data_IF_699498382863
#
_entry.id   IF_699498382863
#
_cell.length_a   1.000
_cell.length_b   1.000
_cell.length_c   1.000
_cell.angle_alpha   90.00
_cell.angle_beta   90.00
_cell.angle_gamma   90.00
#
_symmetry.space_group_name_H-M   'P 1'
#
loop_
_entity.id
_entity.type
_entity.pdbx_description
1 polymer ?
#
# COMPACT_ATOMS: atom_id res chain seq x y z
N UNK A 1 -11.48 -45.92 -12.18
CA UNK A 1 -10.79 -46.50 -13.37
C UNK A 1 -10.72 -45.61 -14.18
N UNK A 2 -9.31 -45.55 -14.76
CA UNK A 2 -8.76 -44.49 -15.93
C UNK A 2 -9.50 -44.85 -17.41
N UNK A 3 -10.16 -44.16 -18.08
CA UNK A 3 -10.48 -44.22 -19.43
C UNK A 3 -9.38 -45.08 -20.25
N UNK A 4 -10.19 -46.60 -20.37
CA UNK A 4 -8.94 -46.68 -21.50
C UNK A 4 -8.79 -47.86 -20.81
N UNK A 5 -8.94 -48.49 -19.49
CA UNK A 5 -8.39 -49.21 -18.00
C UNK A 5 -8.99 -50.78 -19.08
N UNK A 6 -10.24 -50.76 -19.04
CA UNK A 6 -11.47 -51.91 -19.66
C UNK A 6 -11.09 -52.51 -21.06
N UNK A 7 -10.17 -51.61 -22.19
CA UNK A 7 -10.47 -52.02 -23.17
C UNK A 7 -8.63 -52.43 -23.07
N UNK A 8 -7.77 -52.00 -21.92
CA UNK A 8 -6.55 -52.34 -22.16
C UNK A 8 -6.75 -53.48 -21.74
N UNK A 9 -7.63 -54.00 -20.62
CA UNK A 9 -7.41 -55.64 -20.27
C UNK A 9 -8.47 -56.37 -21.09
N UNK A 10 -9.26 -56.09 -22.13
CA UNK A 10 -9.75 -56.79 -23.30
C UNK A 10 -8.13 -57.11 -24.07
N UNK A 11 -7.29 -56.34 -24.07
CA UNK A 11 -6.27 -56.55 -25.46
C UNK A 11 -5.63 -57.10 -24.66
N UNK A 12 -5.16 -57.07 -23.25
CA UNK A 12 -4.16 -57.75 -22.91
C UNK A 12 -4.72 -59.21 -22.49
N UNK A 13 -6.44 -59.73 -22.50
CA UNK A 13 -6.64 -61.05 -22.40
C UNK A 13 -6.68 -61.48 -23.88
N UNK A 14 -6.69 -60.82 -25.20
CA UNK A 14 -6.33 -60.82 -26.26
C UNK A 14 -5.05 -61.52 -26.96
N UNK A 15 -4.25 -60.45 -26.52
CA UNK A 15 -2.41 -60.85 -26.53
C UNK A 15 -2.19 -61.86 -26.13
N UNK A 16 -2.91 -62.53 -24.85
CA UNK A 16 -2.73 -63.66 -23.81
C UNK A 16 -3.12 -64.86 -24.68
N UNK A 17 -4.01 -64.56 -25.29
CA UNK A 17 -5.07 -65.92 -26.20
C UNK A 17 -4.13 -66.11 -27.35
N UNK A 18 -3.83 -65.22 -28.11
CA UNK A 18 -2.55 -65.11 -28.89
C UNK A 18 -1.53 -66.18 -28.68
N UNK A 19 -0.33 -65.45 -27.43
CA UNK A 19 0.86 -65.79 -26.99
C UNK A 19 0.45 -67.42 -26.38
N UNK A 20 -0.32 -68.11 -25.89
CA UNK A 20 -0.49 -69.33 -25.62
C UNK A 20 -0.98 -70.43 -26.76
N UNK A 21 -1.49 -69.59 -27.61
CA UNK A 21 -1.98 -70.43 -28.81
C UNK A 21 -1.10 -71.53 -29.17
N UNK A 22 -1.32 -72.77 -30.09
CA UNK A 22 0.05 -73.63 -30.54
C UNK A 22 0.12 -73.74 -31.18
N UNK A 23 1.55 -73.87 -32.15
CA UNK A 23 1.64 -74.04 -33.44
C UNK A 23 1.59 -74.94 -34.10
N UNK A 24 1.06 -75.24 -35.32
CA UNK A 24 0.85 -75.97 -35.84
C UNK A 24 2.40 -77.16 -36.45
N UNK A 25 2.10 -78.13 -36.32
CA UNK A 25 3.33 -79.25 -36.74
C UNK A 25 3.60 -79.41 -37.83
N UNK A 26 3.33 -78.48 -38.87
CA UNK A 26 3.39 -78.69 -40.51
C UNK A 26 3.94 -77.89 -41.06
N UNK A 27 4.05 -76.30 -40.32
CA UNK A 27 4.31 -75.06 -41.11
C UNK A 27 4.98 -74.00 -40.13
N UNK A 28 5.89 -73.43 -40.36
CA UNK A 28 6.76 -72.70 -40.08
C UNK A 28 6.31 -72.06 -38.68
N UNK A 29 7.14 -71.98 -37.48
CA UNK A 29 7.05 -71.94 -36.70
C UNK A 29 6.04 -70.93 -36.05
N UNK A 30 5.75 -69.57 -36.70
CA UNK A 30 5.20 -68.28 -36.89
C UNK A 30 3.35 -68.14 -36.85
N UNK A 31 2.86 -69.64 -37.07
CA UNK A 31 1.71 -69.50 -36.82
C UNK A 31 1.40 -70.32 -35.77
N UNK A 32 -0.23 -69.50 -35.73
CA UNK A 32 -0.64 -69.76 -33.75
C UNK A 32 -2.15 -70.39 -34.83
N UNK A 33 -2.65 -71.61 -34.04
CA UNK A 33 -4.14 -71.86 -33.78
C UNK A 33 -4.84 -71.77 -32.92
N UNK A 34 -5.55 -70.50 -32.76
CA UNK A 34 -6.65 -70.04 -31.97
C UNK A 34 -7.98 -70.25 -31.94
N UNK A 35 -8.29 -70.60 -31.15
CA UNK A 35 -9.77 -70.75 -31.07
C UNK A 35 -10.40 -69.65 -31.64
N UNK A 36 -11.60 -69.59 -32.72
CA UNK A 36 -12.19 -68.28 -33.03
C UNK A 36 -13.17 -67.59 -32.47
N UNK A 37 -14.53 -68.72 -32.06
CA UNK A 37 -15.00 -67.84 -30.92
C UNK A 37 -14.43 -66.98 -29.94
N UNK A 38 -13.30 -67.74 -29.26
CA UNK A 38 -12.83 -66.62 -28.60
C UNK A 38 -12.01 -65.51 -28.78
N UNK A 39 -12.09 -65.21 -29.80
CA UNK A 39 -11.14 -64.17 -30.15
C UNK A 39 -12.16 -62.78 -30.79
N UNK A 40 -13.34 -63.69 -31.13
CA UNK A 40 -14.73 -63.02 -31.71
C UNK A 40 -15.27 -62.59 -30.31
N UNK A 41 -15.48 -62.99 -29.21
CA UNK A 41 -16.23 -62.79 -27.99
C UNK A 41 -15.56 -61.35 -27.29
N UNK A 42 -14.06 -61.22 -27.41
CA UNK A 42 -13.25 -60.36 -27.07
C UNK A 42 -13.40 -59.05 -27.85
N UNK A 43 -13.30 -59.53 -28.94
CA UNK A 43 -13.50 -58.49 -30.05
C UNK A 43 -15.05 -57.53 -29.95
N UNK A 44 -16.57 -58.32 -29.90
CA UNK A 44 -17.69 -57.77 -29.57
C UNK A 44 -17.65 -57.39 -28.58
N UNK A 45 -16.81 -57.32 -27.28
CA UNK A 45 -16.50 -56.95 -26.00
C UNK A 45 -15.85 -55.18 -26.10
N UNK A 46 -14.54 -55.39 -27.09
CA UNK A 46 -14.35 -54.14 -27.09
C UNK A 46 -14.90 -53.54 -27.94
N UNK A 47 -15.37 -54.02 -29.09
CA UNK A 47 -16.57 -53.23 -30.08
C UNK A 47 -17.52 -52.21 -28.70
N UNK A 48 -18.25 -53.32 -28.06
CA UNK A 48 -19.30 -53.01 -27.13
C UNK A 48 -18.92 -51.50 -26.05
N UNK A 49 -17.58 -51.62 -25.35
CA UNK A 49 -17.00 -50.60 -24.53
C UNK A 49 -16.54 -49.81 -25.17
N UNK A 50 -15.81 -49.46 -26.41
CA UNK A 50 -14.61 -48.51 -26.87
C UNK A 50 -15.67 -47.53 -26.91
N UNK A 51 -16.59 -47.23 -27.46
CA UNK A 51 -17.42 -46.07 -27.96
C UNK A 51 -17.88 -45.36 -26.60
N UNK A 52 -18.18 -45.85 -25.32
CA UNK A 52 -18.20 -45.12 -24.07
C UNK A 52 -16.77 -45.00 -23.53
N UNK A 53 -15.90 -45.72 -23.73
CA UNK A 53 -14.54 -45.19 -23.27
C UNK A 53 -14.52 -43.90 -23.93
N UNK A 54 -13.96 -44.25 -25.11
CA UNK A 54 -13.74 -42.98 -26.23
C UNK A 54 -14.54 -41.94 -25.82
N UNK A 55 -16.40 -41.49 -25.05
CA UNK A 55 -16.76 -40.78 -25.29
C UNK A 55 -15.94 -40.08 -23.80
N UNK A 56 -16.35 -40.55 -22.50
CA UNK A 56 -15.66 -40.65 -21.83
C UNK A 56 -14.14 -39.75 -21.46
N UNK A 57 -13.16 -40.02 -21.96
CA UNK A 57 -12.03 -39.59 -22.38
C UNK A 57 -12.07 -38.01 -23.18
N UNK A 58 -12.89 -38.00 -23.82
CA UNK A 58 -13.14 -36.80 -24.61
C UNK A 58 -13.80 -35.62 -23.69
N UNK A 59 -14.56 -36.66 -22.88
CA UNK A 59 -15.47 -35.68 -21.95
C UNK A 59 -14.28 -34.93 -20.59
N UNK A 60 -12.95 -35.82 -20.42
CA UNK A 60 -12.18 -35.41 -19.53
C UNK A 60 -11.35 -34.50 -20.03
N UNK A 61 -11.06 -34.98 -20.94
CA UNK A 61 -10.16 -33.86 -21.50
C UNK A 61 -10.47 -32.16 -21.60
N UNK A 62 -12.01 -32.29 -22.31
CA UNK A 62 -12.67 -31.25 -22.44
C UNK A 62 -12.81 -30.43 -20.92
N UNK A 63 -13.65 -31.13 -19.81
CA UNK A 63 -13.38 -30.23 -18.97
C UNK A 63 -12.45 -30.21 -17.52
N UNK A 64 -11.15 -30.80 -18.22
CA UNK A 64 -9.86 -30.35 -17.72
C UNK A 64 -9.63 -28.83 -18.28
N UNK A 65 -9.75 -29.09 -19.56
CA UNK A 65 -9.64 -27.11 -20.31
C UNK A 65 -10.66 -26.66 -19.71
N UNK A 66 -11.58 -26.44 -19.74
CA UNK A 66 -12.94 -25.87 -18.80
C UNK A 66 -11.91 -25.52 -17.78
N UNK A 67 -11.60 -26.07 -17.03
CA UNK A 67 -11.28 -26.23 -15.89
C UNK A 67 -9.77 -24.94 -15.27
N UNK A 68 -9.12 -25.75 -16.84
CA UNK A 68 -7.93 -24.83 -16.34
C UNK A 68 -8.41 -22.98 -17.02
N UNK A 69 -9.53 -22.92 -18.25
CA UNK A 69 -9.43 -21.73 -18.25
C UNK A 69 -10.17 -21.05 -17.12
N UNK A 70 -10.93 -21.88 -16.46
CA UNK A 70 -11.70 -20.93 -15.47
C UNK A 70 -10.66 -20.72 -14.56
N UNK A 71 -9.60 -21.31 -14.06
CA UNK A 71 -8.63 -20.95 -13.08
C UNK A 71 -7.80 -19.97 -13.66
N UNK A 72 -7.54 -19.82 -15.33
CA UNK A 72 -6.39 -18.94 -15.60
C UNK A 72 -7.70 -17.70 -15.76
N UNK A 73 -9.01 -17.56 -15.96
CA UNK A 73 -9.78 -16.41 -15.48
C UNK A 73 -9.72 -15.63 -14.45
N UNK A 74 -9.59 -16.59 -13.14
CA UNK A 74 -9.70 -16.32 -12.11
C UNK A 74 -8.67 -15.39 -11.78
N UNK A 75 -7.42 -16.22 -12.04
CA UNK A 75 -5.76 -15.77 -11.33
C UNK A 75 -5.80 -14.24 -11.92
N UNK A 76 -6.41 -14.39 -13.58
CA UNK A 76 -6.02 -12.89 -13.97
C UNK A 76 -7.22 -11.48 -13.48
N UNK A 77 -8.17 -12.35 -12.89
CA UNK A 77 -9.28 -11.10 -11.71
C UNK A 77 -8.61 -10.81 -10.84
N UNK A 78 -8.01 -11.64 -9.78
CA UNK A 78 -7.39 -11.43 -8.65
C UNK A 78 -6.39 -10.76 -8.39
N UNK A 79 -5.34 -10.60 -9.96
CA UNK A 79 -4.45 -9.85 -10.08
C UNK A 79 -4.56 -8.53 -10.74
N UNK A 80 -6.28 -8.50 -11.56
CA UNK A 80 -6.63 -6.87 -11.59
C UNK A 80 -6.70 -6.37 -10.59
N UNK A 81 -7.79 -7.03 -9.23
CA UNK A 81 -8.05 -6.11 -8.40
C UNK A 81 -6.90 -6.09 -7.30
N UNK A 82 -6.02 -7.06 -7.25
CA UNK A 82 -4.95 -6.51 -6.48
C UNK A 82 -4.43 -5.45 -7.02
N UNK A 83 -4.08 -5.28 -7.57
CA UNK A 83 -3.20 -4.12 -8.80
C UNK A 83 -3.70 -2.59 -8.90
N UNK A 84 -5.50 -2.83 -8.56
CA UNK A 84 -6.34 -1.59 -8.36
C UNK A 84 -6.08 -1.32 -7.11
N UNK A 85 -6.14 -2.19 -5.88
CA UNK A 85 -6.29 -2.14 -4.56
C UNK A 85 -5.12 -0.89 -4.02
N UNK A 86 -4.04 -1.90 -4.87
CA UNK A 86 -2.03 -1.22 -4.57
C UNK A 86 -2.32 0.26 -4.88
N UNK A 87 -2.43 0.55 -6.32
CA UNK A 87 -2.79 1.62 -6.47
C UNK A 87 -3.60 2.86 -5.69
N UNK A 88 -4.99 2.39 -5.35
CA UNK A 88 -5.96 3.01 -4.58
C UNK A 88 -4.75 3.11 -2.87
N UNK A 89 -3.93 2.50 -2.27
CA UNK A 89 -3.29 2.15 -1.27
C UNK A 89 -2.11 3.21 -1.32
N UNK A 90 -1.57 3.12 -2.79
CA UNK A 90 -0.37 3.98 -2.79
C UNK A 90 -0.97 5.52 -3.11
N UNK A 91 -2.14 6.00 -3.62
CA UNK A 91 -2.39 7.09 -3.67
C UNK A 91 -2.80 7.49 -1.93
N UNK A 92 -3.45 6.45 -1.42
CA UNK A 92 -3.74 7.63 0.10
C UNK A 92 -2.60 7.64 0.53
N UNK A 93 -1.54 6.61 0.91
CA UNK A 93 -0.48 6.92 1.09
C UNK A 93 0.27 8.60 1.01
N UNK A 94 0.59 8.83 -0.61
CA UNK A 94 1.24 10.06 -0.82
C UNK A 94 0.25 10.87 -0.30
N UNK A 95 -1.08 11.03 -0.40
CA UNK A 95 -2.26 11.93 0.20
C UNK A 95 -1.68 12.13 1.94
N UNK A 96 -1.78 11.03 2.47
CA UNK A 96 -1.07 11.35 4.26
C UNK A 96 -0.03 11.92 4.01
N UNK A 97 1.20 11.67 3.22
CA UNK A 97 2.46 12.23 3.29
C UNK A 97 2.30 13.20 3.36
N UNK A 98 1.81 13.89 2.03
CA UNK A 98 1.68 15.18 1.54
C UNK A 98 0.84 16.02 2.82
N UNK A 99 -0.31 15.83 3.23
CA UNK A 99 -0.78 16.20 4.05
C UNK A 99 0.09 16.18 5.58
N UNK A 100 1.04 15.44 5.85
CA UNK A 100 1.74 15.45 6.78
C UNK A 100 3.07 16.53 6.49
N UNK A 101 3.68 16.44 5.27
CA UNK A 101 4.04 17.81 4.73
C UNK A 101 4.12 18.93 4.98
N UNK A 102 2.36 19.18 4.74
CA UNK A 102 2.22 21.01 4.53
C UNK A 102 1.71 20.94 6.32
N UNK A 103 1.61 20.29 7.05
CA UNK A 103 1.06 20.08 8.24
C UNK A 103 2.52 20.67 9.39
N UNK A 104 3.51 19.49 8.73
CA UNK A 104 5.10 20.50 9.36
C UNK A 104 5.65 21.58 8.71
N UNK A 105 5.08 21.81 7.70
CA UNK A 105 5.38 23.37 6.80
C UNK A 105 4.50 24.79 7.42
N UNK A 106 3.50 24.53 7.69
CA UNK A 106 2.44 25.54 8.39
C UNK A 106 2.96 25.42 10.20
N UNK A 107 3.67 24.26 10.57
CA UNK A 107 4.24 24.32 12.29
C UNK A 107 5.35 25.10 11.99
N UNK A 108 5.90 24.98 11.31
CA UNK A 108 7.41 25.51 11.70
C UNK A 108 7.09 27.23 10.87
N UNK A 109 6.46 27.44 9.98
CA UNK A 109 5.65 28.96 9.62
C UNK A 109 4.99 29.37 11.08
N UNK A 110 4.02 29.08 11.65
CA UNK A 110 3.37 29.12 12.87
C UNK A 110 4.58 29.80 13.99
N UNK A 111 5.54 28.96 14.36
CA UNK A 111 6.81 28.80 15.42
C UNK A 111 7.39 30.20 14.81
N UNK A 112 8.09 30.41 13.98
CA UNK A 112 9.06 31.38 13.30
C UNK A 112 8.09 32.72 13.52
N UNK A 113 6.76 32.96 12.99
CA UNK A 113 5.86 33.93 13.46
C UNK A 113 5.62 34.55 14.46
N UNK A 114 5.40 33.22 15.96
CA UNK A 114 5.32 33.36 17.24
C UNK A 114 6.83 34.23 17.34
N UNK A 115 7.83 33.59 17.04
CA UNK A 115 9.37 34.09 17.21
C UNK A 115 9.18 35.49 17.36
N UNK A 116 9.36 35.76 15.80
CA UNK A 116 8.99 37.15 15.23
C UNK A 116 8.50 38.23 15.51
N UNK A 117 6.63 37.83 16.29
CA UNK A 117 5.85 38.32 16.72
C UNK A 117 6.24 38.82 18.03
N UNK A 118 6.96 38.07 19.23
CA UNK A 118 7.26 37.93 20.64
C UNK A 118 8.66 38.97 20.25
N UNK A 119 9.67 38.93 19.36
CA UNK A 119 10.96 39.74 19.29
C UNK A 119 10.23 41.18 19.42
N UNK A 120 9.58 41.25 18.40
CA UNK A 120 8.66 42.29 17.76
C UNK A 120 8.21 43.60 18.62
N UNK A 121 7.83 42.52 19.39
CA UNK A 121 6.76 43.19 20.76
C UNK A 121 7.33 43.67 21.95
N UNK A 122 9.00 42.75 21.93
CA UNK A 122 9.74 43.25 22.87
C UNK A 122 10.52 44.47 22.36
N UNK A 123 11.19 44.59 21.17
CA UNK A 123 11.49 46.10 21.29
C UNK A 123 10.35 47.31 20.67
N UNK A 124 9.14 46.73 20.42
CA UNK A 124 8.31 48.02 20.29
C UNK A 124 8.11 48.37 21.40
N UNK A 125 8.13 47.54 22.96
CA UNK A 125 7.94 48.03 24.74
C UNK A 125 9.06 48.44 24.78
N UNK A 126 10.46 48.11 25.05
CA UNK A 126 11.74 48.77 24.98
C UNK A 126 11.76 50.18 24.29
N UNK A 127 11.36 50.48 23.08
CA UNK A 127 11.10 51.56 22.38
C UNK A 127 10.31 52.68 23.20
N UNK A 128 8.83 52.00 23.64
CA UNK A 128 8.49 53.07 24.00
C UNK A 128 8.52 53.23 25.59
N UNK A 129 9.11 52.33 26.75
CA UNK A 129 9.87 52.39 27.91
C UNK A 129 11.15 53.75 27.88
N UNK A 130 12.09 53.34 26.45
CA UNK A 130 12.83 54.26 26.60
C UNK A 130 12.93 56.04 26.17
N UNK A 131 11.55 55.78 25.61
CA UNK A 131 10.67 57.70 25.19
C UNK A 131 10.13 58.22 26.89
N UNK A 132 9.60 56.75 27.04
CA UNK A 132 8.80 57.58 28.94
C UNK A 132 10.25 57.41 30.11
N UNK A 133 11.15 57.21 29.69
CA UNK A 133 12.42 57.30 30.95
C UNK A 133 12.93 58.46 30.60
N UNK A 134 12.53 59.28 29.08
CA UNK A 134 13.73 60.15 28.48
C UNK A 134 12.72 60.92 28.95
N UNK A 135 11.00 61.05 28.74
CA UNK A 135 9.92 62.03 29.22
C UNK A 135 10.02 62.55 30.97
N UNK A 136 10.16 61.46 31.53
CA UNK A 136 10.32 61.15 33.10
C UNK A 136 11.50 62.47 33.03
N UNK A 137 13.10 61.93 32.51
CA UNK A 137 14.21 62.66 33.08
C UNK A 137 13.83 63.88 32.79
N UNK A 138 13.20 64.42 31.78
CA UNK A 138 13.20 65.79 31.23
C UNK A 138 12.30 66.98 31.90
N UNK A 139 10.94 65.91 32.93
CA UNK A 139 10.16 66.49 33.67
C UNK A 139 10.81 66.37 35.07
N UNK A 140 11.30 65.69 35.64
CA UNK A 140 12.25 65.81 36.65
C UNK A 140 13.57 67.04 36.88
N UNK A 141 14.05 67.12 35.93
CA UNK A 141 14.70 68.01 35.63
C UNK A 141 14.19 69.54 35.42
N UNK A 142 12.98 69.85 35.16
CA UNK A 142 12.20 70.74 35.34
C UNK A 142 11.39 71.04 36.23
N UNK A 143 11.39 70.13 36.87
CA UNK A 143 10.75 70.13 38.88
C UNK A 143 11.87 70.72 39.36
N UNK A 144 13.33 70.00 39.47
CA UNK A 144 14.23 70.15 39.93
C UNK A 144 14.69 71.57 39.65
N UNK A 145 14.82 72.19 38.51
CA UNK A 145 15.14 73.88 37.83
C UNK A 145 13.77 74.97 39.04
N UNK A 146 12.80 74.53 39.09
CA UNK A 146 11.76 75.31 39.57
C UNK A 146 12.01 75.22 41.20
N UNK A 147 12.09 73.87 41.74
CA UNK A 147 12.84 74.01 43.24
C UNK A 147 14.12 74.72 43.23
N UNK A 148 15.11 74.59 42.66
CA UNK A 148 15.90 75.43 42.77
C UNK A 148 16.18 76.99 43.01
N UNK A 149 14.78 77.33 41.63
CA UNK A 149 14.61 79.07 41.67
C UNK A 149 13.96 79.38 42.79
N UNK A 150 13.29 78.66 43.32
CA UNK A 150 12.61 78.64 44.79
C UNK A 150 13.29 78.99 46.18
N UNK A 151 14.36 78.13 46.21
CA UNK A 151 15.52 78.46 47.23
C UNK A 151 16.45 79.34 46.91
N UNK A 152 16.80 79.60 45.76
CA UNK A 152 17.37 80.84 45.17
C UNK A 152 16.74 81.97 46.13
N UNK A 153 15.73 82.15 46.17
CA UNK A 153 14.97 83.28 45.48
C UNK A 153 14.37 83.22 47.35
N UNK A 154 14.09 82.49 48.17
CA UNK A 154 14.06 81.92 49.69
C UNK A 154 15.53 82.74 50.36
N UNK A 155 16.64 82.64 49.83
CA UNK A 155 18.42 83.31 50.67
C UNK A 155 17.53 84.29 51.11
N UNK A 156 18.15 85.23 52.09
CA UNK A 156 18.45 85.72 53.46
C UNK A 156 17.49 87.13 52.77
N UNK A 157 16.34 87.29 52.96
CA UNK A 157 15.70 89.02 53.47
C UNK A 157 16.63 89.53 53.30
N UNK A 158 17.18 90.49 52.63
CA UNK A 158 18.24 91.71 52.65
C UNK A 158 17.19 93.00 54.16
N UNK A 159 17.46 92.06 55.32
CA UNK A 159 17.43 93.31 56.56
C UNK A 159 18.70 94.61 56.56
N UNK A 160 18.66 95.01 55.51
CA UNK A 160 19.36 96.37 55.67
C UNK A 160 19.07 97.00 55.03
N UNK A 161 17.85 98.13 55.58
CA UNK A 161 17.25 99.54 54.65
C UNK A 161 17.10 100.20 56.47
N UNK A 162 18.48 101.02 56.92
CA UNK A 162 18.36 102.04 57.92
C UNK A 162 18.77 103.48 56.98
N UNK A 163 17.52 104.27 57.09
CA UNK A 163 17.47 105.68 56.20
C UNK A 163 17.20 106.33 57.88
N UNK A 164 18.02 107.54 57.68
CA UNK A 164 17.83 108.07 59.24
C UNK A 164 17.00 109.58 58.88
N UNK A 165 16.41 110.18 59.62
CA UNK A 165 15.47 111.33 60.21
C UNK A 165 13.77 110.88 59.34
#
# INVERSE_FOLDING_TARGET
MQPGEEIESLVDELEQIVSEAKSPLTGGGQKKIVDAQDIYEILDEIRRVFPQEFTDARRIVKEEQETLDRAQQQASSIIADAQQQAMILAGDQEVVRLAQQQADAIRDQASQYERDTRYNAEEYADTVLAHLEENLKSLTGSVTRVRQTLDENSGPRNTTNNVPW
#
